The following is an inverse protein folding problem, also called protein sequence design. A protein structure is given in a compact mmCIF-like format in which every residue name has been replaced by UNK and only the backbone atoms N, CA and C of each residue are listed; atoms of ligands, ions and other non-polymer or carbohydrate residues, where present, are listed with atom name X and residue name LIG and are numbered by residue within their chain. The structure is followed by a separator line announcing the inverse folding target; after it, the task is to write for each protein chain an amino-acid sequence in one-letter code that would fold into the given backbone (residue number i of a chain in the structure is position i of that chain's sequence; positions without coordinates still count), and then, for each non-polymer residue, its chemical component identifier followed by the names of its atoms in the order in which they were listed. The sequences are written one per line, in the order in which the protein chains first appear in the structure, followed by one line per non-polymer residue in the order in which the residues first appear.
data_IF_667637578154
#
_entry.id   IF_667637578154
#
_cell.length_a   1.000
_cell.length_b   1.000
_cell.length_c   1.000
_cell.angle_alpha   90.00
_cell.angle_beta   90.00
_cell.angle_gamma   90.00
#
_symmetry.space_group_name_H-M   'P 1'
#
loop_
_entity.id
_entity.type
_entity.pdbx_description
1 polymer ?
#
# COMPACT_ATOMS: atom_id res chain seq x y z
N UNK A 1 1.72 -19.56 15.57
CA UNK A 1 3.13 -18.80 14.72
C UNK A 1 2.24 -18.04 13.70
N UNK A 2 1.06 -17.83 13.66
CA UNK A 2 0.10 -16.92 13.31
C UNK A 2 0.52 -15.33 13.78
N UNK A 3 0.71 -15.37 15.12
CA UNK A 3 0.55 -13.99 15.77
C UNK A 3 2.23 -13.47 15.13
N UNK A 4 3.35 -14.16 15.10
CA UNK A 4 4.45 -13.68 14.21
C UNK A 4 4.51 -13.13 13.20
N UNK A 5 3.34 -13.62 11.96
CA UNK A 5 3.50 -12.87 10.76
C UNK A 5 2.61 -11.81 11.42
N UNK A 6 1.66 -11.70 11.66
CA UNK A 6 0.82 -10.79 12.14
C UNK A 6 1.46 -9.56 12.60
N UNK A 7 1.95 -9.42 13.60
CA UNK A 7 2.63 -8.90 14.07
C UNK A 7 4.15 -8.20 13.12
N UNK A 8 4.72 -8.56 12.29
CA UNK A 8 5.73 -8.47 11.38
C UNK A 8 4.57 -7.65 10.49
N UNK A 9 3.68 -8.17 10.14
CA UNK A 9 3.27 -7.01 9.22
C UNK A 9 2.74 -5.50 9.68
N UNK A 10 1.92 -5.36 10.87
CA UNK A 10 1.52 -4.39 11.47
C UNK A 10 3.02 -3.24 11.54
N UNK A 11 4.08 -4.04 11.88
CA UNK A 11 5.38 -3.76 12.21
C UNK A 11 5.92 -2.61 10.91
N UNK A 12 5.72 -3.28 9.54
CA UNK A 12 5.65 -3.03 8.17
C UNK A 12 4.83 -1.91 7.98
N UNK A 13 3.46 -1.93 8.46
CA UNK A 13 2.70 -1.75 8.23
C UNK A 13 3.04 0.15 8.89
N UNK A 14 3.20 0.04 9.95
CA UNK A 14 3.39 1.51 11.01
C UNK A 14 4.73 2.38 10.40
N UNK A 15 6.04 1.44 9.51
CA UNK A 15 7.37 1.90 9.19
C UNK A 15 6.73 2.62 7.94
N UNK A 16 5.96 1.85 7.26
CA UNK A 16 5.74 2.27 5.69
C UNK A 16 5.14 3.52 5.81
N UNK A 17 4.41 4.31 6.18
CA UNK A 17 3.42 5.40 6.84
C UNK A 17 4.59 7.12 6.52
N UNK A 18 5.90 6.92 7.53
CA UNK A 18 6.61 7.95 7.22
C UNK A 18 7.65 7.81 6.41
N UNK A 19 8.04 6.44 5.69
CA UNK A 19 8.87 6.51 4.62
C UNK A 19 8.57 7.35 3.43
N UNK A 20 6.78 6.91 3.42
CA UNK A 20 6.32 6.90 2.03
C UNK A 20 6.12 8.76 2.26
N UNK A 21 5.84 9.23 3.36
CA UNK A 21 5.88 10.80 3.38
C UNK A 21 7.28 11.35 3.25
N UNK A 22 8.41 10.47 3.50
CA UNK A 22 9.52 11.35 3.83
C UNK A 22 9.91 11.60 2.03
N UNK A 23 9.77 10.04 1.68
CA UNK A 23 10.35 9.90 0.17
C UNK A 23 9.36 10.57 -1.11
N UNK A 24 8.02 10.97 -0.55
CA UNK A 24 7.29 11.71 -1.30
C UNK A 24 7.07 13.44 -1.55
N UNK A 25 7.60 13.47 -0.11
CA UNK A 25 7.64 15.14 -0.05
C UNK A 25 8.59 15.95 -0.52
N UNK A 26 9.88 15.25 0.02
CA UNK A 26 10.82 15.46 -0.27
C UNK A 26 11.59 15.42 -2.15
N UNK A 27 11.16 13.90 -2.48
CA UNK A 27 11.28 13.80 -3.61
C UNK A 27 10.85 14.81 -4.91
N UNK A 28 9.12 15.67 -4.58
CA UNK A 28 8.42 16.30 -5.10
C UNK A 28 9.53 17.85 -5.01
N UNK A 29 9.36 18.11 -3.65
CA UNK A 29 10.20 19.20 -3.43
C UNK A 29 11.59 19.48 -3.96
N UNK A 30 12.43 18.12 -4.35
CA UNK A 30 13.97 18.39 -4.83
C UNK A 30 13.13 18.75 -6.26
N UNK A 31 11.89 18.61 -6.54
CA UNK A 31 11.71 18.64 -8.51
C UNK A 31 11.68 20.34 -8.80
N UNK A 32 12.65 20.58 -9.98
CA UNK A 32 12.68 22.02 -9.74
C UNK A 32 11.48 22.44 -10.86
N UNK A 33 10.71 21.53 -10.99
CA UNK A 33 9.81 21.93 -12.51
C UNK A 33 8.49 21.42 -12.15
N UNK A 34 7.05 21.69 -11.62
CA UNK A 34 6.47 21.21 -11.47
C UNK A 34 5.34 20.28 -12.20
N UNK A 35 5.77 20.75 -13.59
CA UNK A 35 5.29 20.51 -14.82
C UNK A 35 6.00 18.87 -15.18
N UNK A 36 7.21 18.31 -14.32
CA UNK A 36 8.02 17.03 -14.39
C UNK A 36 7.10 16.40 -13.60
N UNK A 37 6.69 16.73 -12.64
CA UNK A 37 5.99 15.77 -11.38
C UNK A 37 4.97 15.77 -12.34
N UNK A 38 3.96 16.27 -12.54
CA UNK A 38 2.85 16.26 -13.54
C UNK A 38 3.03 15.01 -14.84
N UNK A 39 3.76 15.24 -15.16
CA UNK A 39 4.20 14.17 -16.12
C UNK A 39 4.84 12.58 -15.81
N UNK A 40 5.29 12.71 -15.09
CA UNK A 40 6.13 11.53 -14.29
C UNK A 40 5.01 10.67 -13.88
N UNK A 41 4.04 11.46 -13.18
CA UNK A 41 2.89 10.88 -12.35
C UNK A 41 1.92 10.34 -13.20
N UNK A 42 1.47 11.03 -14.43
CA UNK A 42 0.79 10.26 -15.80
C UNK A 42 1.57 8.78 -16.28
N UNK A 43 2.85 9.26 -16.83
CA UNK A 43 4.01 8.16 -17.62
C UNK A 43 3.83 6.77 -16.31
N UNK A 44 4.05 7.30 -15.05
CA UNK A 44 3.81 6.33 -14.04
C UNK A 44 2.34 5.59 -13.89
N UNK A 45 0.97 6.71 -14.04
CA UNK A 45 0.12 5.81 -14.24
C UNK A 45 -0.30 5.03 -15.82
N UNK A 46 0.36 5.08 -16.89
CA UNK A 46 0.10 4.49 -17.73
C UNK A 46 0.86 3.69 -17.69
N UNK A 47 1.97 2.97 -17.38
CA UNK A 47 2.83 2.37 -16.74
C UNK A 47 2.37 1.51 -15.81
N UNK A 48 1.65 1.91 -15.09
CA UNK A 48 0.83 1.18 -14.06
C UNK A 48 -0.24 0.13 -14.56
N UNK A 49 -0.93 1.09 -15.10
CA UNK A 49 -2.60 0.23 -15.69
C UNK A 49 -2.39 -0.54 -16.83
N UNK A 50 -0.78 -0.21 -17.59
CA UNK A 50 -0.44 -1.12 -18.83
C UNK A 50 0.04 -2.77 -17.91
N UNK A 51 0.91 -2.63 -17.03
CA UNK A 51 1.47 -3.63 -16.70
C UNK A 51 0.67 -4.71 -15.58
N UNK A 52 -0.15 -3.65 -14.94
CA UNK A 52 -1.15 -4.31 -13.67
C UNK A 52 -2.37 -5.32 -14.70
N UNK A 53 -3.11 -4.86 -16.00
CA UNK A 53 -3.60 -5.06 -16.99
C UNK A 53 -2.92 -6.05 -17.62
N UNK A 54 -1.66 -6.36 -18.20
CA UNK A 54 -1.45 -7.58 -18.67
C UNK A 54 -0.86 -8.38 -17.61
N UNK A 55 -0.76 -8.37 -16.29
CA UNK A 55 -0.23 -9.20 -15.11
C UNK A 55 -1.72 -10.16 -14.96
N UNK A 56 -2.93 -9.03 -14.95
CA UNK A 56 -4.26 -9.90 -15.11
C UNK A 56 -4.51 -10.52 -15.95
N UNK A 57 -4.35 -10.44 -16.97
CA UNK A 57 -4.46 -11.34 -18.17
C UNK A 57 -3.53 -12.60 -18.29
N UNK A 58 -2.17 -12.51 -18.06
CA UNK A 58 -1.06 -13.68 -17.45
C UNK A 58 -1.95 -14.63 -16.63
N UNK A 59 -2.75 -13.84 -15.62
CA UNK A 59 -3.06 -14.46 -13.71
C UNK A 59 -4.54 -14.89 -14.60
N UNK A 60 -5.48 -14.57 -15.25
CA UNK A 60 -6.28 -15.17 -15.66
C UNK A 60 -6.22 -16.53 -16.64
N UNK A 61 -5.05 -16.53 -17.58
CA UNK A 61 -4.32 -17.79 -18.48
C UNK A 61 -4.47 -18.74 -17.57
N UNK A 62 -3.32 -18.61 -16.64
CA UNK A 62 -2.91 -19.27 -15.78
C UNK A 62 -3.97 -20.14 -14.91
N UNK A 63 -4.69 -19.39 -14.34
CA UNK A 63 -6.15 -20.10 -13.58
C UNK A 63 -6.79 -20.54 -14.15
N UNK A 64 -7.30 -20.14 -15.99
CA UNK A 64 -8.10 -20.97 -16.64
C UNK A 64 -7.44 -22.48 -17.01
N UNK A 65 -6.07 -22.34 -17.52
CA UNK A 65 -5.49 -23.39 -17.46
C UNK A 65 -5.24 -24.63 -16.48
N UNK A 66 -4.48 -24.21 -14.88
CA UNK A 66 -4.24 -24.84 -13.89
C UNK A 66 -5.53 -24.86 -13.18
N UNK A 67 -6.66 -24.13 -13.27
CA UNK A 67 -8.09 -24.52 -12.57
C UNK A 67 -7.43 -25.19 -11.63
N UNK A 68 -6.91 -24.17 -10.35
CA UNK A 68 -6.35 -24.82 -9.19
C UNK A 68 -7.79 -25.10 -8.53
N UNK A 69 -8.67 -24.66 -8.45
CA UNK A 69 -10.21 -25.06 -8.25
C UNK A 69 -10.79 -26.66 -8.44
N UNK A 70 -10.20 -27.10 -9.45
CA UNK A 70 -11.34 -28.27 -9.82
C UNK A 70 -10.44 -29.66 -8.90
N UNK A 71 -11.41 -29.56 -8.57
CA UNK A 71 -11.69 -30.79 -7.71
C UNK A 71 -11.79 -30.94 -6.32
N UNK A 72 -11.97 -29.31 -5.58
CA UNK A 72 -12.81 -29.17 -5.17
C UNK A 72 -14.46 -28.96 -5.21
N UNK A 73 -14.99 -30.12 -4.33
CA UNK A 73 -16.20 -30.50 -4.41
C UNK A 73 -17.21 -29.67 -2.72
N UNK A 74 -16.64 -28.06 -3.75
CA UNK A 74 -17.79 -27.03 -3.04
C UNK A 74 -18.98 -26.93 -3.56
N UNK A 75 -19.81 -27.60 -3.38
CA UNK A 75 -21.22 -27.66 -4.01
C UNK A 75 -21.88 -25.96 -3.54
N UNK A 76 -22.06 -24.74 -4.45
CA UNK A 76 -22.26 -23.50 -4.19
C UNK A 76 -23.43 -23.39 -3.40
N UNK A 77 -24.56 -24.39 -3.23
CA UNK A 77 -25.82 -24.50 -3.03
C UNK A 77 -25.31 -24.75 -1.36
N UNK A 78 -24.32 -25.27 -1.06
CA UNK A 78 -24.19 -25.55 0.86
C UNK A 78 -23.51 -24.46 1.19
N UNK A 79 -22.90 -23.42 0.70
CA UNK A 79 -22.10 -22.09 0.79
C UNK A 79 -23.15 -21.59 1.95
N UNK A 80 -22.60 -20.98 2.83
CA UNK A 80 -23.32 -20.42 3.58
C UNK A 80 -23.63 -18.56 3.46
N UNK A 81 -24.99 -18.66 2.88
CA UNK A 81 -24.87 -17.12 1.78
C UNK A 81 -24.92 -16.04 3.20
N UNK A 82 -25.36 -16.17 5.12
CA UNK A 82 -24.67 -15.18 5.36
C UNK A 82 -23.19 -14.37 5.60
N UNK A 83 -22.62 -15.44 5.74
CA UNK A 83 -21.53 -15.33 5.64
C UNK A 83 -20.81 -14.36 4.86
N UNK A 84 -21.58 -14.79 3.61
CA UNK A 84 -21.14 -13.75 2.33
C UNK A 84 -21.78 -12.44 1.81
N UNK A 85 -23.04 -12.49 2.59
CA UNK A 85 -24.04 -11.08 2.66
C UNK A 85 -22.95 -9.72 3.13
N UNK A 86 -22.33 -10.03 4.17
CA UNK A 86 -21.36 -8.79 4.45
C UNK A 86 -20.45 -8.27 3.59
N UNK A 87 -19.29 -9.23 2.94
CA UNK A 87 -18.58 -9.01 1.94
C UNK A 87 -19.33 -8.15 0.66
N UNK A 88 -20.83 -8.37 0.87
CA UNK A 88 -21.58 -8.40 -0.97
C UNK A 88 -22.18 -6.82 -0.50
N UNK A 89 -22.05 -6.55 0.84
CA UNK A 89 -22.96 -5.11 1.12
C UNK A 89 -21.70 -4.00 0.86
N UNK A 90 -20.43 -4.49 1.52
CA UNK A 90 -19.24 -3.86 1.41
C UNK A 90 -18.20 -3.33 -0.33
N UNK A 91 -18.93 -4.69 -0.69
CA UNK A 91 -18.37 -4.07 -2.10
C UNK A 91 -19.38 -3.42 -3.14
N UNK A 92 -20.69 -3.02 -2.51
CA UNK A 92 -21.49 -2.71 -3.12
C UNK A 92 -21.94 -1.09 -2.53
N UNK A 93 -20.46 -0.72 -1.25
CA UNK A 93 -20.75 0.99 -0.98
C UNK A 93 -19.28 1.51 -1.26
N UNK A 94 -18.13 0.65 -1.76
CA UNK A 94 -17.28 0.95 -2.69
C UNK A 94 -17.63 1.56 -3.76
N UNK A 95 -18.16 2.56 -4.56
CA UNK A 95 -18.45 3.62 -5.34
C UNK A 95 -17.32 4.22 -5.58
N UNK A 96 -16.91 4.71 -6.82
CA UNK A 96 -15.83 5.25 -7.24
C UNK A 96 -15.75 6.53 -6.52
N UNK A 97 -16.96 7.20 -6.35
CA UNK A 97 -17.22 8.49 -5.26
C UNK A 97 -16.56 8.42 -3.83
N UNK A 98 -17.05 7.03 -3.28
CA UNK A 98 -17.09 6.75 -1.91
C UNK A 98 -15.07 6.78 -1.55
N UNK A 99 -14.62 5.68 -2.94
CA UNK A 99 -12.92 5.91 -2.70
C UNK A 99 -12.43 7.03 -3.22
N UNK A 100 -13.15 7.93 -3.91
CA UNK A 100 -12.69 9.16 -4.16
C UNK A 100 -12.56 10.22 -2.91
N UNK A 101 -13.50 10.50 -2.31
CA UNK A 101 -14.05 10.73 -1.21
C UNK A 101 -12.57 10.28 -0.06
N UNK A 102 -12.50 8.78 0.17
CA UNK A 102 -11.55 8.41 1.65
C UNK A 102 -10.52 9.18 1.07
N UNK A 103 -9.97 9.44 -0.02
CA UNK A 103 -8.21 9.68 -0.53
C UNK A 103 -8.32 11.16 0.42
N UNK A 104 -9.66 12.24 0.74
CA UNK A 104 -9.16 13.33 1.68
C UNK A 104 -9.34 12.73 2.98
N UNK A 105 -8.12 13.20 3.81
CA UNK A 105 -8.41 12.86 4.94
C UNK A 105 -9.51 13.98 6.19
N UNK A 106 -9.78 13.32 6.76
CA UNK A 106 -10.47 14.29 8.32
C UNK A 106 -9.73 14.83 8.14
N UNK A 107 -8.27 14.75 9.39
CA UNK A 107 -7.15 15.44 9.78
C UNK A 107 -6.13 14.33 9.26
N UNK A 108 -4.53 15.37 9.25
CA UNK A 108 -3.44 14.90 9.44
C UNK A 108 -3.18 14.03 10.33
N UNK A 109 -3.60 13.92 11.34
CA UNK A 109 -3.04 13.26 12.47
C UNK A 109 -4.10 12.21 12.33
N UNK A 110 -4.93 11.75 11.89
CA UNK A 110 -5.62 10.37 11.21
C UNK A 110 -5.46 9.46 10.42
N UNK A 111 -4.99 10.14 9.48
CA UNK A 111 -4.12 9.36 7.99
C UNK A 111 -2.62 8.65 8.87
N UNK A 112 -1.99 9.63 9.35
CA UNK A 112 -0.94 9.24 9.91
C UNK A 112 -1.13 7.98 10.93
N UNK A 113 -1.58 8.14 12.08
CA UNK A 113 -2.13 7.20 12.65
C UNK A 113 -3.07 6.19 12.48
N UNK A 114 -4.20 6.07 12.11
CA UNK A 114 -4.73 5.28 11.56
C UNK A 114 -3.95 4.38 10.03
N UNK A 115 -3.46 4.80 9.34
CA UNK A 115 -2.09 4.18 8.18
C UNK A 115 -2.84 4.22 7.04
N UNK A 116 -3.72 4.95 6.88
CA UNK A 116 -4.54 4.56 5.72
C UNK A 116 -3.06 5.49 4.65
N UNK A 117 -2.77 4.28 3.67
CA UNK A 117 -1.40 4.79 2.92
C UNK A 117 -1.77 5.75 1.76
N UNK A 118 -3.07 5.99 1.32
CA UNK A 118 -3.65 6.98 0.25
C UNK A 118 -3.79 8.02 0.64
N UNK A 119 -4.62 8.34 1.99
CA UNK A 119 -4.43 9.55 2.79
C UNK A 119 -3.00 10.29 2.58
N UNK A 120 -2.34 9.73 3.19
CA UNK A 120 -0.47 10.14 3.71
C UNK A 120 -0.13 10.38 2.48
N UNK A 121 -0.44 10.12 1.09
CA UNK A 121 0.25 9.83 -0.35
C UNK A 121 -0.33 11.25 -0.53
N UNK A 122 -1.45 11.44 -0.47
CA UNK A 122 -2.10 12.30 -0.80
C UNK A 122 -1.83 14.17 -0.34
N UNK A 123 -2.03 14.10 1.41
CA UNK A 123 -1.12 15.13 1.77
C UNK A 123 0.18 15.31 1.36
N UNK A 124 1.31 14.45 1.30
CA UNK A 124 2.85 14.20 1.06
C UNK A 124 2.67 14.49 -0.20
N UNK A 125 1.99 14.57 -1.17
CA UNK A 125 1.97 15.08 -2.35
C UNK A 125 1.74 16.41 -2.43
N UNK A 126 0.68 17.01 -1.85
CA UNK A 126 0.15 18.54 -1.59
C UNK A 126 1.24 19.20 -1.07
N UNK A 127 1.97 18.50 0.31
CA UNK A 127 2.44 19.22 0.81
C UNK A 127 3.97 19.31 0.25
N UNK A 128 4.56 17.90 -0.57
CA UNK A 128 5.89 18.14 -1.24
C UNK A 128 5.89 19.78 -2.95
N UNK A 129 4.58 19.26 -3.13
CA UNK A 129 4.23 20.90 -4.21
C UNK A 129 4.12 22.17 -3.45
N UNK A 130 3.39 22.05 -2.18
CA UNK A 130 3.81 23.64 -1.47
C UNK A 130 5.42 23.81 -1.10
N UNK A 131 5.97 22.71 -1.09
CA UNK A 131 7.30 22.91 -0.53
C UNK A 131 8.45 23.57 -1.92
N UNK A 132 8.06 22.45 -3.03
CA UNK A 132 8.44 23.31 -4.05
C UNK A 132 7.65 24.77 -4.62
N UNK A 133 6.52 25.17 -4.23
CA UNK A 133 6.13 26.59 -4.99
C UNK A 133 7.13 27.34 -3.89
N UNK A 134 6.98 26.94 -2.70
CA UNK A 134 7.50 28.52 -2.26
C UNK A 134 8.73 28.32 -1.38
N UNK A 135 9.91 27.60 -2.80
CA UNK A 135 11.21 27.67 -2.96
C UNK A 135 12.17 28.01 -1.63
N UNK A 136 13.02 29.30 -1.26
CA UNK A 136 13.68 29.10 -0.35
C UNK A 136 13.40 29.25 0.94
N UNK A 137 12.13 29.92 1.08
CA UNK A 137 11.89 29.91 2.76
C UNK A 137 11.64 28.33 3.01
N UNK A 138 11.31 27.13 2.48
CA UNK A 138 10.92 26.23 2.38
C UNK A 138 12.06 25.08 2.82
N UNK A 139 13.28 25.57 2.48
CA UNK A 139 14.85 24.88 2.70
C UNK A 139 15.18 24.43 3.72
N UNK A 140 14.91 25.05 4.53
CA UNK A 140 14.77 24.64 6.20
C UNK A 140 14.65 23.68 6.46
N UNK A 141 12.88 23.36 6.25
CA UNK A 141 12.03 22.45 5.82
C UNK A 141 12.18 20.86 5.55
N UNK A 142 12.63 21.41 3.56
CA UNK A 142 13.30 20.28 3.11
C UNK A 142 14.42 19.56 3.82
N UNK A 143 15.41 20.73 4.04
CA UNK A 143 17.15 19.81 4.45
C UNK A 143 16.57 19.04 6.02
N UNK A 144 15.41 19.20 6.80
CA UNK A 144 15.09 18.96 8.07
C UNK A 144 14.77 16.86 7.79
N UNK A 145 13.59 17.33 6.58
CA UNK A 145 12.98 16.03 6.09
C UNK A 145 14.12 14.98 5.43
N UNK A 146 14.79 15.94 5.00
CA UNK A 146 16.28 14.83 3.94
C UNK A 146 17.29 13.74 4.96
N UNK A 147 17.38 14.85 6.20
CA UNK A 147 17.82 14.68 7.24
C UNK A 147 17.40 13.86 7.75
N UNK A 148 16.21 13.76 8.26
CA UNK A 148 15.08 12.44 8.83
C UNK A 148 15.03 11.37 7.84
N UNK A 149 15.24 11.24 6.67
CA UNK A 149 15.24 9.91 5.72
C UNK A 149 16.50 9.25 6.29
N UNK A 150 17.42 9.40 6.69
CA UNK A 150 18.72 8.49 7.44
C UNK A 150 18.79 7.63 7.71
N UNK A 151 17.76 8.23 9.65
CA UNK A 151 17.27 7.43 10.51
C UNK A 151 16.28 6.24 10.04
N UNK A 152 15.47 6.81 9.39
CA UNK A 152 13.99 6.54 9.38
C UNK A 152 14.43 5.16 8.29
N UNK A 153 15.12 4.93 7.29
CA UNK A 153 15.89 3.91 6.41
C UNK A 153 16.84 2.62 7.13
N UNK A 154 17.85 3.75 7.86
CA UNK A 154 18.46 2.54 9.25
C UNK A 154 17.33 1.91 10.18
N UNK A 155 15.87 2.72 10.99
CA UNK A 155 14.63 1.84 11.52
C UNK A 155 14.72 0.96 10.29
N UNK A 156 14.30 0.84 9.03
CA UNK A 156 13.55 0.30 8.22
C UNK A 156 14.90 -1.29 7.88
N UNK A 157 15.75 -1.10 7.39
CA UNK A 157 17.06 -1.81 7.81
C UNK A 157 17.22 -2.48 9.26
N UNK A 158 17.04 -2.14 10.17
CA UNK A 158 17.01 -2.76 11.27
C UNK A 158 15.62 -3.89 11.76
N UNK A 159 14.50 -3.32 11.06
CA UNK A 159 13.01 -4.45 10.84
C UNK A 159 13.30 -5.59 9.80
N UNK A 160 13.83 -5.23 8.88
CA UNK A 160 14.19 -5.88 7.76
C UNK A 160 15.05 -6.89 7.90
N UNK A 161 15.94 -6.95 9.66
CA UNK A 161 16.10 -8.06 9.74
C UNK A 161 15.40 -9.14 10.58
N UNK A 162 14.05 -8.57 11.11
CA UNK A 162 13.13 -9.58 11.69
C UNK A 162 12.31 -10.09 10.48
N UNK A 163 12.43 -9.88 9.38
CA UNK A 163 11.14 -10.02 8.23
C UNK A 163 11.84 -11.79 7.76
N UNK A 164 13.25 -12.39 7.84
CA UNK A 164 12.68 -14.04 8.08
C UNK A 164 12.01 -14.56 8.72
N UNK A 165 12.30 -14.09 9.94
CA UNK A 165 10.76 -14.93 11.37
C UNK A 165 9.67 -14.88 11.18
N UNK A 166 9.18 -13.28 10.42
CA UNK A 166 7.90 -13.01 10.01
C UNK A 166 7.12 -13.83 8.47
N UNK A 167 8.63 -13.89 7.83
CA UNK A 167 7.99 -14.56 6.60
C UNK A 167 7.59 -16.34 7.11
N UNK A 168 8.54 -16.62 8.13
CA UNK A 168 8.96 -18.17 8.02
C UNK A 168 7.22 -17.88 8.76
N UNK A 169 6.87 -17.39 10.03
CA UNK A 169 5.67 -17.18 10.87
C UNK A 169 4.62 -17.23 10.03
N UNK A 170 4.23 -16.42 8.87
CA UNK A 170 3.36 -16.54 7.64
C UNK A 170 3.00 -17.81 7.32
N UNK A 171 4.53 -18.28 6.31
CA UNK A 171 4.52 -19.15 5.95
C UNK A 171 4.22 -20.53 6.38
N UNK A 172 4.73 -20.53 7.83
CA UNK A 172 4.33 -21.97 8.53
C UNK A 172 2.74 -22.07 9.10
N UNK A 173 2.62 -21.00 9.18
CA UNK A 173 0.81 -20.34 9.55
C UNK A 173 0.07 -20.87 8.03
N UNK A 174 0.17 -20.74 7.26
CA UNK A 174 0.04 -20.92 5.73
C UNK A 174 0.03 -22.37 5.74
N UNK A 175 0.90 -23.47 5.79
CA UNK A 175 0.86 -24.36 5.68
C UNK A 175 0.38 -25.48 6.69
N UNK A 176 0.39 -24.86 7.58
CA UNK A 176 -0.12 -25.57 8.91
C UNK A 176 -1.49 -25.60 8.60
N UNK A 177 -2.11 -24.85 8.57
CA UNK A 177 -3.52 -24.35 7.90
C UNK A 177 -4.26 -25.10 6.53
N UNK A 178 -3.74 -25.13 5.89
CA UNK A 178 -3.97 -25.06 4.30
C UNK A 178 -2.99 -26.05 3.29
N UNK A 179 -1.87 -26.30 4.11
CA UNK A 179 -0.68 -27.25 3.24
C UNK A 179 -1.02 -28.61 3.42
N UNK A 180 -1.87 -29.64 4.17
CA UNK A 180 -1.54 -30.99 4.11
C UNK A 180 -3.44 -31.25 4.24
N UNK A 181 -3.55 -31.10 3.05
CA UNK A 181 -5.44 -31.47 2.81
C UNK A 181 -6.36 -30.33 3.16
#
# INVERSE_FOLDING_TARGET
LKPLGDAFVDVVKIITVPVIFLTMATGIAGMSDLQKVGRVAAKAMVYFLTFSTLALVVGLIVANIVQPGAGLNIDPASLDVEAVKGYVATAHEQSVTSFLMNIIPSTIASAFAEGDILQVLFFSVLFGIALAMTGETSRPVVTFLQALTAPIFKLVGILMKAAPIGAFGAMAFTIGKYGIG
#
